data_IF_660746677252
#
_entry.id   IF_660746677252
#
_cell.length_a   1.000
_cell.length_b   1.000
_cell.length_c   1.000
_cell.angle_alpha   90.00
_cell.angle_beta   90.00
_cell.angle_gamma   90.00
#
_symmetry.space_group_name_H-M   'P 1'
#
loop_
_entity.id
_entity.type
_entity.pdbx_description
1 polymer ?
#
# COMPACT_ATOMS: atom_id res chain seq x y z
N UNK A 1 14.83 4.04 -6.47
CA UNK A 1 14.22 4.76 -5.03
C UNK A 1 15.68 4.49 -4.59
N UNK A 2 15.35 6.13 -3.35
CA UNK A 2 15.83 6.14 -1.90
C UNK A 2 16.71 5.35 -1.36
N UNK A 3 16.80 4.03 -1.36
CA UNK A 3 18.07 2.99 -1.05
C UNK A 3 18.89 3.21 -2.08
N UNK A 4 19.01 3.31 -2.92
CA UNK A 4 20.25 3.30 -4.45
C UNK A 4 20.86 4.51 -4.12
N UNK A 5 20.98 5.18 -3.36
CA UNK A 5 21.50 6.93 -3.13
C UNK A 5 21.60 6.45 -1.53
N UNK A 6 21.90 5.42 -1.35
CA UNK A 6 21.94 5.45 -0.01
C UNK A 6 20.72 5.99 1.71
N UNK A 7 19.85 6.32 0.95
CA UNK A 7 18.91 7.16 1.93
C UNK A 7 17.93 6.11 2.21
N UNK A 8 17.66 6.06 3.10
CA UNK A 8 16.62 5.32 4.03
C UNK A 8 15.28 6.39 4.55
N UNK A 9 14.13 6.31 3.51
CA UNK A 9 13.46 6.77 4.40
C UNK A 9 12.32 5.84 4.91
N UNK A 10 11.93 6.41 6.56
CA UNK A 10 11.13 6.19 7.35
C UNK A 10 10.33 6.53 7.89
N UNK A 11 8.88 5.87 7.85
CA UNK A 11 7.74 6.56 8.68
C UNK A 11 7.94 7.71 9.89
N UNK A 12 7.63 9.24 10.37
CA UNK A 12 7.92 9.57 11.82
C UNK A 12 7.80 8.87 12.92
N UNK A 13 6.46 7.83 12.96
CA UNK A 13 6.19 7.09 13.79
C UNK A 13 7.09 5.44 13.90
N UNK A 14 7.29 5.07 13.06
CA UNK A 14 8.25 4.17 12.98
C UNK A 14 9.77 4.49 13.50
N UNK A 15 10.43 6.10 13.45
CA UNK A 15 11.50 6.71 13.44
C UNK A 15 11.28 6.67 14.88
N UNK A 16 10.33 7.35 15.82
CA UNK A 16 9.79 7.30 17.26
C UNK A 16 10.32 5.91 17.57
N UNK A 17 9.15 4.17 17.73
CA UNK A 17 9.31 3.54 18.03
C UNK A 17 10.73 3.16 18.24
N UNK A 18 11.73 2.82 16.87
CA UNK A 18 13.13 2.91 16.76
C UNK A 18 13.65 3.31 18.17
N UNK A 19 13.58 4.73 18.30
CA UNK A 19 14.38 5.28 19.33
C UNK A 19 13.19 5.06 20.61
N UNK A 20 12.63 4.95 21.11
CA UNK A 20 11.30 4.16 22.16
C UNK A 20 12.47 2.66 22.36
N UNK A 21 12.46 1.92 21.21
CA UNK A 21 13.12 0.46 21.34
C UNK A 21 14.67 0.47 21.98
N UNK A 22 15.14 1.29 21.00
CA UNK A 22 16.42 1.40 21.36
C UNK A 22 17.22 1.89 22.72
N UNK A 23 16.38 3.34 23.02
CA UNK A 23 17.06 4.08 24.43
C UNK A 23 15.81 3.82 25.45
N UNK A 24 14.62 2.98 25.89
CA UNK A 24 13.61 2.84 26.40
C UNK A 24 13.35 1.29 26.70
N UNK A 25 14.02 0.77 25.96
CA UNK A 25 13.52 -1.13 25.83
C UNK A 25 12.44 -0.81 25.64
N UNK A 26 11.26 -0.35 25.10
CA UNK A 26 10.14 -0.01 25.10
C UNK A 26 9.86 -1.04 23.55
N UNK A 27 8.71 -2.18 23.30
CA UNK A 27 8.50 -2.43 22.22
C UNK A 27 7.22 -1.85 21.82
N UNK A 28 7.37 -1.89 20.63
CA UNK A 28 5.85 -1.14 19.70
C UNK A 28 4.84 -2.15 19.73
N UNK A 29 4.07 -1.38 21.00
CA UNK A 29 2.56 -2.17 21.28
C UNK A 29 1.36 -1.26 21.00
N UNK A 30 1.94 0.15 20.97
CA UNK A 30 0.51 1.06 20.85
C UNK A 30 1.20 2.20 19.37
N UNK A 31 0.05 2.56 18.74
CA UNK A 31 0.45 3.77 18.09
C UNK A 31 -0.71 4.67 18.01
N UNK A 32 0.43 6.30 17.11
CA UNK A 32 -0.93 7.27 17.20
C UNK A 32 -1.46 7.02 16.24
N UNK A 33 -3.38 6.77 16.04
CA UNK A 33 -3.88 6.65 15.25
C UNK A 33 -5.01 7.25 14.86
N UNK A 34 -5.15 8.21 13.51
CA UNK A 34 -6.38 9.31 13.57
C UNK A 34 -7.41 8.47 12.90
N UNK A 35 -8.38 9.03 13.47
CA UNK A 35 -9.89 8.30 13.39
C UNK A 35 -10.57 9.82 12.56
N UNK A 36 -10.80 9.98 11.22
CA UNK A 36 -11.42 11.17 10.87
C UNK A 36 -12.48 11.10 9.57
N UNK A 37 -13.03 11.89 9.21
CA UNK A 37 -14.29 11.69 8.27
C UNK A 37 -15.26 12.90 8.46
N UNK A 38 -15.59 13.48 6.79
CA UNK A 38 -16.22 14.68 7.31
C UNK A 38 -17.49 14.75 8.13
N UNK A 39 -18.38 13.46 7.74
CA UNK A 39 -20.07 12.79 8.44
C UNK A 39 -19.22 12.85 10.28
N UNK A 40 -18.10 13.10 10.36
CA UNK A 40 -17.68 12.04 11.78
C UNK A 40 -18.10 13.24 13.17
N UNK A 41 -18.53 12.87 14.14
CA UNK A 41 -19.51 13.82 15.18
C UNK A 41 -17.90 14.39 16.36
N UNK A 42 -16.92 13.58 16.10
CA UNK A 42 -15.25 13.75 16.87
C UNK A 42 -14.06 13.41 16.36
N UNK A 43 -13.38 13.56 15.50
CA UNK A 43 -12.47 13.56 14.63
C UNK A 43 -11.38 13.46 15.88
N UNK A 44 -10.66 12.65 15.56
CA UNK A 44 -9.35 12.47 16.81
C UNK A 44 -7.96 11.44 16.62
N UNK A 45 -6.98 11.86 17.60
CA UNK A 45 -6.05 11.19 17.02
C UNK A 45 -5.99 10.53 18.41
N UNK A 46 -5.68 8.91 18.24
CA UNK A 46 -6.07 8.31 19.62
C UNK A 46 -5.19 7.28 19.84
N UNK A 47 -4.19 7.11 20.94
CA UNK A 47 -2.82 6.76 21.53
C UNK A 47 -3.47 5.38 21.49
N UNK A 48 -3.60 3.62 20.50
CA UNK A 48 -4.19 2.91 20.20
C UNK A 48 -3.56 1.84 20.33
N UNK A 49 -3.49 0.62 21.11
CA UNK A 49 -2.71 -0.40 21.61
C UNK A 49 -3.12 -1.23 20.13
N UNK A 50 -1.98 -1.89 19.57
CA UNK A 50 -1.85 -2.67 18.38
C UNK A 50 -2.79 -4.11 18.97
N UNK A 51 -3.98 -4.51 17.84
CA UNK A 51 -4.75 -5.47 18.36
C UNK A 51 -6.49 -5.13 18.63
N UNK A 52 -6.02 -3.65 18.71
CA UNK A 52 -8.12 -2.86 19.24
C UNK A 52 -8.57 -3.19 18.56
N UNK A 53 -10.09 -3.94 18.47
CA UNK A 53 -10.66 -3.26 17.50
C UNK A 53 -11.46 -1.94 16.80
N UNK A 54 -11.32 -1.58 15.82
CA UNK A 54 -11.44 -0.76 15.09
C UNK A 54 -12.68 -0.18 15.41
N UNK A 55 -13.73 -1.15 15.42
CA UNK A 55 -14.86 -0.45 16.10
C UNK A 55 -15.23 0.54 17.15
N UNK A 56 -14.02 -0.36 17.81
CA UNK A 56 -13.76 0.90 19.67
C UNK A 56 -13.21 2.15 19.45
N UNK A 57 -12.80 2.54 18.35
CA UNK A 57 -11.61 3.54 17.99
C UNK A 57 -13.14 4.39 17.00
N UNK A 58 -13.72 4.15 16.03
CA UNK A 58 -15.05 4.46 15.62
C UNK A 58 -16.27 5.05 16.90
N UNK A 59 -16.08 4.19 17.77
CA UNK A 59 -17.48 4.65 18.28
C UNK A 59 -16.90 5.56 19.87
N UNK A 60 -15.63 5.51 19.74
CA UNK A 60 -14.47 6.53 20.49
C UNK A 60 -14.74 7.72 19.92
N UNK A 61 -14.37 7.78 18.69
CA UNK A 61 -14.43 9.20 17.62
C UNK A 61 -16.12 9.55 16.98
N UNK A 62 -17.22 9.07 17.92
CA UNK A 62 -18.26 9.49 17.75
C UNK A 62 -19.36 8.19 17.10
N UNK A 63 -19.22 7.25 17.15
CA UNK A 63 -19.56 6.17 16.34
C UNK A 63 -19.56 6.34 14.34
N UNK A 64 -20.29 5.27 14.59
CA UNK A 64 -19.91 5.28 12.47
C UNK A 64 -21.75 6.12 11.81
N UNK A 65 -21.01 7.08 11.23
CA UNK A 65 -22.63 7.96 10.84
C UNK A 65 -23.08 7.00 9.65
N UNK A 66 -24.38 7.65 9.72
CA UNK A 66 -25.41 7.10 9.25
C UNK A 66 -25.41 6.93 7.31
N UNK A 67 -24.66 8.22 7.55
CA UNK A 67 -24.23 8.28 5.44
C UNK A 67 -23.03 7.56 5.59
N UNK A 68 -22.24 6.69 6.00
CA UNK A 68 -21.17 5.96 5.65
C UNK A 68 -21.33 5.80 4.56
N UNK A 69 -20.29 5.40 3.68
CA UNK A 69 -20.36 4.47 2.18
C UNK A 69 -19.29 3.87 1.81
N UNK A 70 -18.04 4.51 3.14
CA UNK A 70 -16.92 3.71 2.54
C UNK A 70 -15.55 4.00 4.25
N UNK A 71 -15.17 2.53 4.59
CA UNK A 71 -14.11 3.16 5.55
C UNK A 71 -12.78 2.47 5.34
N UNK A 72 -11.92 3.41 5.04
CA UNK A 72 -10.60 3.06 4.61
C UNK A 72 -9.44 3.18 5.58
N UNK A 73 -8.90 2.03 5.84
CA UNK A 73 -7.46 1.59 6.42
C UNK A 73 -6.26 2.05 5.62
N UNK A 74 -6.21 3.58 6.43
CA UNK A 74 -4.65 4.36 6.25
C UNK A 74 -5.65 5.82 5.50
N UNK A 75 -4.80 6.40 4.56
CA UNK A 75 -5.07 7.64 3.80
C UNK A 75 -6.17 6.98 2.18
N UNK A 76 -6.37 7.90 2.15
CA UNK A 76 -7.65 8.49 1.04
C UNK A 76 -7.32 8.05 -0.28
N UNK A 77 -5.66 8.13 -0.51
CA UNK A 77 -5.28 7.42 -1.87
C UNK A 77 -4.59 6.01 -2.03
N UNK A 78 -3.97 6.01 -0.56
CA UNK A 78 -2.89 4.87 -0.60
C UNK A 78 -3.77 3.38 0.07
N UNK A 79 -4.60 3.69 1.06
CA UNK A 79 -5.56 3.35 2.11
C UNK A 79 -6.42 2.14 1.45
N UNK A 80 -6.32 1.15 2.26
CA UNK A 80 -7.63 -0.04 1.39
C UNK A 80 -8.85 0.14 1.72
N UNK A 81 -10.04 0.14 1.18
CA UNK A 81 -11.09 0.31 1.45
C UNK A 81 -11.42 -1.20 2.76
N UNK A 82 -12.14 -1.29 3.63
CA UNK A 82 -12.37 -2.51 4.53
C UNK A 82 -13.76 -2.91 4.22
N UNK A 83 -14.22 -4.28 3.83
CA UNK A 83 -15.38 -4.75 3.24
C UNK A 83 -16.20 -4.89 5.31
N UNK A 84 -14.90 -4.49 6.06
CA UNK A 84 -16.13 -4.43 7.36
C UNK A 84 -15.36 -3.81 8.47
N UNK A 85 -15.57 -3.29 9.53
CA UNK A 85 -15.44 -2.89 10.58
C UNK A 85 -14.99 -3.67 11.64
N UNK A 86 -15.20 -4.75 11.57
CA UNK A 86 -14.77 -6.24 12.46
C UNK A 86 -13.18 -6.03 12.37
N UNK A 87 -12.85 -5.22 12.52
CA UNK A 87 -11.37 -5.63 12.25
C UNK A 87 -10.65 -5.30 12.84
N UNK A 88 -9.06 -5.34 13.08
CA UNK A 88 -7.99 -4.77 13.93
C UNK A 88 -7.18 -4.50 13.98
N UNK A 89 -6.72 -3.28 14.55
CA UNK A 89 -5.83 -2.34 14.63
C UNK A 89 -4.42 -3.22 14.39
N UNK A 90 -3.52 -2.80 12.90
CA UNK A 90 -2.35 -3.56 13.18
C UNK A 90 -1.41 -2.30 13.38
N UNK A 91 0.06 -3.11 13.69
CA UNK A 91 1.22 -2.45 13.50
C UNK A 91 1.12 -1.03 12.24
N UNK A 92 1.25 -1.23 10.89
CA UNK A 92 0.98 -0.39 9.88
C UNK A 92 -0.31 0.84 9.99
N UNK A 93 -1.22 -0.06 10.54
CA UNK A 93 -2.19 1.48 10.60
C UNK A 93 -1.64 3.06 11.52
N UNK A 94 -1.95 3.70 10.20
CA UNK A 94 -1.86 5.32 10.75
C UNK A 94 -3.32 5.74 10.63
N UNK A 95 -4.27 5.31 10.05
CA UNK A 95 -4.99 6.42 10.08
C UNK A 95 -6.40 5.36 9.80
N UNK A 96 -7.72 5.84 9.94
CA UNK A 96 -8.92 5.61 9.73
C UNK A 96 -9.58 6.42 9.08
N UNK A 97 -9.89 6.60 8.05
CA UNK A 97 -11.33 7.53 7.18
C UNK A 97 -12.43 6.92 7.06
N UNK A 98 -13.58 7.57 7.55
CA UNK A 98 -14.66 6.67 7.24
C UNK A 98 -15.30 8.37 5.67
N UNK A 99 -15.71 7.66 4.75
CA UNK A 99 -16.30 8.37 3.57
C UNK A 99 -17.76 8.56 3.55
N UNK A 100 -18.29 9.92 3.36
CA UNK A 100 -19.70 9.89 3.41
C UNK A 100 -20.14 8.79 2.06
N UNK A 101 -21.50 8.49 1.81
CA UNK A 101 -21.43 7.93 0.52
C UNK A 101 -21.70 8.49 -0.63
N UNK A 102 -21.89 9.85 -0.36
CA UNK A 102 -22.06 10.68 -1.55
C UNK A 102 -20.06 10.80 -2.59
N UNK A 103 -18.97 10.60 -1.59
CA UNK A 103 -17.74 10.41 -1.40
C UNK A 103 -17.17 9.13 -1.55
N UNK A 104 -18.46 8.07 -1.59
CA UNK A 104 -17.68 6.71 -1.98
C UNK A 104 -17.71 5.83 -3.16
N UNK A 105 -19.01 6.88 -3.70
CA UNK A 105 -19.27 6.21 -5.01
C UNK A 105 -17.91 6.12 -5.76
N UNK A 106 -17.36 5.19 -6.89
CA UNK A 106 -16.45 5.22 -7.87
C UNK A 106 -17.27 5.47 -8.95
N UNK A 107 -17.01 6.16 -9.57
CA UNK A 107 -17.50 6.49 -11.03
C UNK A 107 -17.25 5.42 -11.91
N UNK A 108 -18.42 5.36 -12.74
CA UNK A 108 -18.08 3.96 -13.96
C UNK A 108 -16.81 4.55 -14.79
N UNK A 109 -15.87 3.32 -15.27
CA UNK A 109 -14.87 3.19 -15.94
C UNK A 109 -15.09 3.34 -17.74
N UNK A 110 -14.70 4.58 -18.42
CA UNK A 110 -14.47 4.42 -19.39
C UNK A 110 -13.53 4.13 -20.06
N UNK A 111 -13.54 3.55 -21.89
CA UNK A 111 -12.30 3.47 -22.91
C UNK A 111 -11.30 4.83 -21.96
N UNK A 112 -10.13 4.07 -21.98
CA UNK A 112 -8.79 4.93 -22.25
C UNK A 112 -8.76 6.40 -23.66
N UNK A 113 -8.52 7.08 -23.29
CA UNK A 113 -8.64 8.64 -24.31
C UNK A 113 -7.00 9.00 -24.64
N UNK A 114 -6.86 7.98 -24.39
CA UNK A 114 -4.73 8.03 -24.43
C UNK A 114 -4.79 9.55 -24.04
N UNK A 115 -4.83 10.32 -23.45
CA UNK A 115 -4.65 11.77 -22.76
C UNK A 115 -3.53 11.95 -21.78
N UNK A 116 -2.91 10.81 -21.72
CA UNK A 116 -1.32 10.33 -21.17
C UNK A 116 -1.58 11.79 -19.24
N UNK A 117 -2.13 11.87 -18.58
CA UNK A 117 -2.50 12.40 -17.51
C UNK A 117 -2.34 11.83 -16.68
N UNK A 118 -1.92 10.18 -16.86
CA UNK A 118 -1.22 9.18 -15.53
C UNK A 118 -0.23 9.21 -15.65
N UNK A 119 0.47 9.52 -17.27
CA UNK A 119 2.28 9.44 -17.22
C UNK A 119 2.59 10.83 -16.25
N UNK A 120 1.76 11.93 -16.69
CA UNK A 120 2.49 12.96 -15.89
C UNK A 120 2.18 13.12 -14.89
N UNK A 121 1.21 12.67 -14.03
CA UNK A 121 1.00 12.63 -12.36
C UNK A 121 1.99 11.36 -11.76
N UNK A 122 2.46 10.51 -12.63
CA UNK A 122 3.41 9.62 -12.04
C UNK A 122 5.18 9.89 -11.90
N UNK A 123 4.67 9.74 -10.38
CA UNK A 123 6.03 10.48 -9.75
C UNK A 123 7.43 9.33 -9.89
N UNK A 124 7.21 8.34 -10.18
CA UNK A 124 8.20 7.51 -10.78
C UNK A 124 8.42 7.69 -12.28
N UNK A 125 8.18 8.11 -12.98
CA UNK A 125 8.18 8.45 -14.67
C UNK A 125 7.88 7.42 -15.30
N UNK A 126 6.78 6.38 -14.33
CA UNK A 126 6.33 4.84 -15.17
C UNK A 126 5.40 5.13 -16.12
N UNK A 127 4.50 4.39 -17.14
CA UNK A 127 3.55 4.33 -17.76
C UNK A 127 2.16 4.06 -17.29
N UNK A 128 1.59 4.00 -16.44
CA UNK A 128 0.72 3.60 -15.65
C UNK A 128 -0.52 2.89 -16.84
N UNK A 129 -0.75 4.06 -18.20
CA UNK A 129 -1.96 2.96 -18.58
C UNK A 129 -1.21 2.13 -19.17
N UNK A 130 0.08 1.81 -19.44
CA UNK A 130 0.61 0.51 -20.37
C UNK A 130 0.65 -0.43 -19.06
N UNK A 131 1.24 -0.01 -17.93
CA UNK A 131 1.21 -0.73 -16.41
C UNK A 131 0.08 -1.39 -15.99
N UNK A 132 -0.95 -0.96 -15.98
CA UNK A 132 -2.49 -1.64 -15.73
C UNK A 132 -2.88 -2.24 -17.22
N UNK A 133 -2.95 -1.80 -18.15
CA UNK A 133 -3.36 -2.86 -18.91
C UNK A 133 -2.61 -4.38 -19.67
N UNK A 134 -0.80 -4.23 -19.28
CA UNK A 134 -0.44 -5.23 -18.93
C UNK A 134 -1.00 -6.21 -18.06
N UNK A 135 -0.88 -5.47 -16.88
CA UNK A 135 -1.35 -6.59 -15.55
C UNK A 135 -3.09 -7.06 -15.86
N UNK A 136 -3.80 -5.96 -16.01
CA UNK A 136 -5.36 -6.37 -16.73
C UNK A 136 -5.45 -7.67 -17.38
N UNK A 137 -4.29 -7.63 -18.47
CA UNK A 137 -4.10 -9.13 -19.47
C UNK A 137 -3.41 -9.70 -19.13
N UNK A 138 -2.83 -9.74 -17.82
CA UNK A 138 -2.16 -10.94 -17.24
C UNK A 138 -0.78 -11.20 -18.15
N UNK A 139 -0.11 -10.09 -18.85
CA UNK A 139 0.86 -10.13 -19.46
C UNK A 139 2.49 -9.64 -18.95
N UNK A 140 2.59 -10.57 -17.64
CA UNK A 140 3.17 -10.50 -16.27
C UNK A 140 4.52 -9.95 -16.89
N UNK A 141 5.41 -10.35 -18.03
CA UNK A 141 6.86 -9.71 -18.72
C UNK A 141 6.49 -8.87 -19.30
N UNK A 142 5.67 -8.29 -19.85
CA UNK A 142 5.51 -6.52 -20.54
C UNK A 142 5.40 -6.17 -18.74
N UNK A 143 4.98 -6.11 -18.11
CA UNK A 143 4.80 -5.38 -16.67
C UNK A 143 6.16 -5.73 -15.91
N UNK A 144 6.73 -6.38 -16.31
CA UNK A 144 8.23 -6.51 -15.88
C UNK A 144 9.54 -5.53 -16.28
N UNK A 145 9.72 -5.79 -17.65
CA UNK A 145 9.95 -5.18 -18.30
C UNK A 145 10.09 -3.52 -18.36
N UNK A 146 8.26 -2.88 -18.11
CA UNK A 146 7.84 -1.49 -18.11
C UNK A 146 8.30 -1.34 -16.61
N UNK A 147 9.01 -2.09 -15.74
CA UNK A 147 9.29 -1.78 -14.17
C UNK A 147 7.99 -1.63 -13.20
N UNK A 148 7.10 -2.48 -13.29
CA UNK A 148 5.67 -2.61 -13.01
C UNK A 148 6.16 -2.18 -11.19
N UNK A 149 7.28 -3.24 -10.63
CA UNK A 149 7.82 -3.51 -9.55
C UNK A 149 8.30 -1.80 -8.91
N UNK A 150 8.78 -1.23 -10.02
CA UNK A 150 9.02 0.47 -9.17
C UNK A 150 7.75 1.38 -8.37
N UNK A 151 6.99 0.98 -8.88
CA UNK A 151 5.55 1.58 -8.35
C UNK A 151 5.24 1.63 -6.95
N UNK A 152 5.20 3.03 -6.30
CA UNK A 152 5.08 2.76 -5.66
C UNK A 152 3.84 3.43 -4.49
N UNK A 153 2.76 2.98 -5.56
CA UNK A 153 1.29 2.60 -5.24
C UNK A 153 0.80 4.18 -4.54
N UNK A 154 1.30 5.28 -5.31
CA UNK A 154 0.94 6.69 -4.64
C UNK A 154 -1.15 6.67 -5.02
N UNK A 155 -1.61 6.03 -6.11
CA UNK A 155 -2.87 6.51 -6.50
C UNK A 155 -2.73 7.60 -7.52
N UNK A 156 -1.98 8.39 -7.81
CA UNK A 156 -1.87 9.62 -8.46
C UNK A 156 -2.20 9.44 -9.92
N UNK A 157 -1.82 8.27 -10.50
CA UNK A 157 -2.45 8.23 -11.56
C UNK A 157 -3.82 7.66 -11.69
N UNK A 158 -4.70 6.86 -10.86
CA UNK A 158 -5.69 6.60 -11.30
C UNK A 158 -6.34 8.05 -10.55
N UNK A 159 -6.24 8.95 -10.07
CA UNK A 159 -6.95 9.86 -9.25
C UNK A 159 -6.69 11.43 -10.78
N UNK A 160 -6.02 11.02 -11.12
CA UNK A 160 -5.91 11.94 -12.27
C UNK A 160 -6.41 11.50 -13.82
N UNK A 161 -6.84 10.35 -13.55
CA UNK A 161 -7.23 9.77 -15.01
C UNK A 161 -9.07 10.32 -15.26
N UNK A 162 -9.45 11.37 -16.53
CA UNK A 162 -10.17 11.35 -16.76
C UNK A 162 -11.58 10.40 -16.80
N UNK A 163 -10.74 8.98 -17.41
CA UNK A 163 -11.69 7.69 -17.87
C UNK A 163 -12.47 7.16 -16.78
N UNK A 164 -11.91 7.72 -15.29
CA UNK A 164 -11.81 6.90 -14.17
C UNK A 164 -11.46 5.66 -14.03
N UNK A 165 -10.20 5.17 -14.93
CA UNK A 165 -9.86 3.56 -15.04
C UNK A 165 -9.08 3.43 -13.67
N UNK A 166 -9.65 1.83 -13.02
CA UNK A 166 -9.16 1.54 -11.89
C UNK A 166 -7.05 1.25 -12.01
N UNK A 167 -6.78 2.01 -12.57
CA UNK A 167 -4.92 2.00 -13.08
C UNK A 167 -4.34 1.32 -11.93
N UNK A 168 -4.57 1.52 -10.85
CA UNK A 168 -3.55 1.29 -9.23
C UNK A 168 -4.20 -0.18 -8.81
N UNK A 169 -5.39 -0.65 -9.31
CA UNK A 169 -6.05 -1.68 -8.70
C UNK A 169 -5.21 -2.67 -9.40
N UNK A 170 -5.09 -2.63 -11.25
CA UNK A 170 -4.84 -3.28 -11.71
C UNK A 170 -2.98 -4.00 -11.82
N UNK A 171 -2.42 -2.14 -11.39
CA UNK A 171 -0.61 -2.58 -11.37
C UNK A 171 -0.80 -2.53 -10.07
N UNK A 172 -1.47 -3.02 -8.66
CA UNK A 172 -1.25 -3.33 -7.20
C UNK A 172 -1.08 -5.04 -7.90
N UNK A 173 -2.34 -5.32 -8.67
CA UNK A 173 -2.45 -7.21 -8.46
C UNK A 173 -1.09 -7.71 -9.76
N UNK A 174 -0.92 -6.65 -10.65
CA UNK A 174 0.29 -7.54 -11.70
C UNK A 174 1.77 -6.87 -11.03
N UNK A 175 1.83 -5.81 -9.89
CA UNK A 175 3.10 -5.86 -9.45
C UNK A 175 3.48 -7.06 -8.30
N UNK A 176 2.06 -7.81 -7.38
CA UNK A 176 1.91 -8.49 -6.29
C UNK A 176 2.45 -10.01 -7.49
N UNK A 177 2.25 -10.09 -8.73
CA UNK A 177 2.03 -11.40 -9.32
C UNK A 177 3.83 -11.24 -9.95
N UNK A 178 4.20 -10.29 -10.69
CA UNK A 178 6.03 -10.34 -10.66
C UNK A 178 6.66 -10.21 -9.76
N UNK A 179 6.54 -10.03 -8.69
CA UNK A 179 7.52 -9.40 -7.23
C UNK A 179 7.36 -11.12 -6.86
N UNK A 180 6.26 -11.95 -6.83
CA UNK A 180 5.95 -13.40 -6.63
C UNK A 180 6.93 -14.02 -7.02
N UNK A 181 7.31 -13.62 -8.77
CA UNK A 181 7.78 -14.34 -10.09
C UNK A 181 9.39 -14.26 -9.80
N UNK A 182 9.61 -12.76 -9.18
CA UNK A 182 10.94 -12.46 -8.76
C UNK A 182 11.36 -12.64 -7.67
N UNK A 183 10.91 -13.41 -6.51
CA UNK A 183 11.27 -13.83 -5.63
C UNK A 183 11.58 -15.42 -5.44
N UNK A 184 10.95 -16.12 -6.68
CA UNK A 184 11.09 -17.67 -6.64
C UNK A 184 12.46 -17.79 -7.38
N UNK A 185 12.28 -17.22 -8.74
CA UNK A 185 13.82 -17.11 -9.59
C UNK A 185 14.81 -16.30 -8.25
N UNK A 186 14.59 -15.71 -7.73
CA UNK A 186 15.41 -15.70 -6.55
C UNK A 186 16.36 -16.38 -5.87
N UNK A 187 15.24 -17.31 -5.13
CA UNK A 187 15.47 -18.09 -4.14
C UNK A 187 15.65 -19.55 -4.99
N UNK A 188 15.49 -19.62 -6.27
CA UNK A 188 15.84 -20.85 -7.00
C UNK A 188 17.41 -20.31 -7.44
N UNK A 189 17.68 -19.04 -7.95
CA UNK A 189 19.09 -18.92 -7.78
C UNK A 189 20.40 -19.13 -6.77
N UNK A 190 19.82 -18.35 -5.33
CA UNK A 190 20.60 -18.60 -4.19
C UNK A 190 20.38 -19.91 -3.52
N UNK A 191 19.53 -20.76 -3.90
CA UNK A 191 19.88 -22.44 -4.26
C UNK A 191 20.32 -23.22 -4.79
N UNK A 192 20.77 -22.39 -6.03
CA UNK A 192 21.87 -23.15 -6.75
C UNK A 192 23.41 -22.99 -6.60
N UNK A 193 23.62 -21.34 -5.73
CA UNK A 193 24.67 -20.99 -5.42
C UNK A 193 25.06 -21.36 -4.17
N UNK A 194 24.35 -21.77 -3.53
CA UNK A 194 24.72 -22.44 -1.96
C UNK A 194 24.97 -23.81 -2.23
N UNK A 195 24.02 -25.13 -2.90
CA UNK A 195 24.43 -26.18 -3.54
C UNK A 195 26.04 -25.91 -4.42
N UNK A 196 26.26 -25.42 -5.42
CA UNK A 196 27.85 -24.92 -5.79
C UNK A 196 28.99 -25.07 -4.71
N UNK A 197 28.03 -24.35 -3.65
CA UNK A 197 29.29 -23.54 -2.37
C UNK A 197 29.74 -25.24 -1.93
N UNK A 198 28.65 -25.43 -1.49
CA UNK A 198 28.69 -26.70 -0.60
C UNK A 198 29.27 -28.17 -1.28
N UNK A 199 29.41 -27.99 -2.76
CA UNK A 199 30.05 -29.40 -3.94
C UNK A 199 31.74 -28.74 -3.78
N UNK A 200 32.11 -27.09 -3.87
CA UNK A 200 33.22 -27.01 -3.91
C UNK A 200 34.03 -27.48 -2.56
N UNK A 201 33.30 -27.06 -1.14
CA UNK A 201 33.73 -27.13 -0.08
C UNK A 201 34.06 -28.72 0.09
N UNK A 202 33.17 -29.61 -0.41
CA UNK A 202 33.32 -31.31 -0.25
C UNK A 202 34.55 -31.60 -1.16
N UNK A 203 34.90 -31.05 -2.42
CA UNK A 203 35.88 -31.18 -3.26
C UNK A 203 37.52 -31.17 -2.19
N UNK A 204 37.42 -30.12 -1.68
CA UNK A 204 38.44 -29.47 -0.78
C UNK A 204 38.76 -30.75 0.37
N UNK A 205 38.45 -31.72 0.94
CA UNK A 205 38.36 -32.71 1.85
C UNK A 205 38.91 -34.27 1.13
#
# INVERSE_FOLDING_TARGET
LPIATGALVQNVGTAFAVYEAVQKNKPLIERIVTVTGKSLKQPSNFLARIGVPLADLIDAAGGLPEDTGKVIFGGPMMGKAMPEVNSYMVKGCSGILIMPNAEARRRDASPCIKCAKCVHACPMGLSPNFLAKYSELNMLDKAEEERVYDCIECGSCSFSCPANRPLLDWIRQGKGKVMGIMRARAAEAQAKADAAKAAAEAQKK
#
